data_IF_353899826228
#
_entry.id   IF_353899826228
#
_cell.length_a   1.000
_cell.length_b   1.000
_cell.length_c   1.000
_cell.angle_alpha   90.00
_cell.angle_beta   90.00
_cell.angle_gamma   90.00
#
_symmetry.space_group_name_H-M   'P 1'
#
loop_
_entity.id
_entity.type
_entity.pdbx_description
1 polymer ?
#
# COMPACT_ATOMS: atom_id res chain seq x y z
N UNK A 1 -23.28 13.70 3.75
CA UNK A 1 -23.11 12.73 4.52
C UNK A 1 -21.91 11.92 4.52
N UNK A 2 -21.61 11.61 2.75
CA UNK A 2 -20.63 10.99 2.95
C UNK A 2 -19.63 11.49 3.38
N UNK A 3 -18.60 12.34 3.28
CA UNK A 3 -17.35 12.90 3.73
C UNK A 3 -17.56 12.86 5.38
N UNK A 4 -18.60 12.86 6.17
CA UNK A 4 -19.10 12.23 7.88
C UNK A 4 -18.55 11.11 8.25
N UNK A 5 -18.93 10.23 7.17
CA UNK A 5 -19.24 8.37 6.96
C UNK A 5 -17.08 8.22 6.73
N UNK A 6 -16.30 9.16 5.87
CA UNK A 6 -15.16 9.35 5.76
C UNK A 6 -14.38 9.59 6.70
N UNK A 7 -14.64 10.63 7.44
CA UNK A 7 -14.59 11.31 8.59
C UNK A 7 -14.39 10.29 10.26
N UNK A 8 -15.48 9.51 10.27
CA UNK A 8 -15.50 8.59 10.76
C UNK A 8 -14.94 7.06 10.74
N UNK A 9 -13.62 7.07 9.31
CA UNK A 9 -13.22 6.10 9.42
C UNK A 9 -13.94 4.49 8.83
N UNK A 10 -15.12 4.49 8.02
CA UNK A 10 -15.42 3.74 8.07
C UNK A 10 -15.55 4.01 6.45
N UNK A 11 -14.27 2.27 5.94
CA UNK A 11 -14.16 2.37 4.60
C UNK A 11 -15.51 1.38 4.01
N UNK A 12 -16.22 2.23 2.95
CA UNK A 12 -17.23 2.26 2.02
C UNK A 12 -16.93 0.92 1.09
N UNK A 13 -17.01 -0.39 1.00
CA UNK A 13 -16.94 -1.32 -0.08
C UNK A 13 -18.39 -1.25 -0.67
N UNK A 14 -18.38 -2.50 -1.29
CA UNK A 14 -19.56 -2.83 -2.14
C UNK A 14 -19.54 -4.23 -1.79
N UNK A 15 -20.61 -4.85 -1.80
CA UNK A 15 -21.05 -6.02 -1.70
C UNK A 15 -19.91 -7.50 -1.64
N UNK A 16 -19.01 -7.11 -2.30
CA UNK A 16 -18.03 -8.06 -2.76
C UNK A 16 -16.72 -8.19 -1.91
N UNK A 17 -17.06 -6.70 -1.23
CA UNK A 17 -15.64 -6.40 -0.44
C UNK A 17 -14.78 -5.46 -0.61
N UNK A 18 -14.82 -5.15 -2.37
CA UNK A 18 -13.78 -4.27 -2.70
C UNK A 18 -14.33 -2.61 -2.40
N UNK A 19 -13.55 -1.95 -2.45
CA UNK A 19 -13.12 -0.23 -1.90
C UNK A 19 -14.02 0.11 -2.97
N UNK A 20 -15.33 0.87 -2.88
CA UNK A 20 -15.80 2.10 -3.52
C UNK A 20 -15.12 2.87 -4.19
N UNK A 21 -14.89 3.10 -5.47
CA UNK A 21 -13.94 4.23 -5.87
C UNK A 21 -14.37 5.37 -5.68
N UNK A 22 -14.82 5.90 -4.51
CA UNK A 22 -14.67 7.06 -3.99
C UNK A 22 -13.81 7.42 -2.77
N UNK A 23 -13.29 6.35 -2.46
CA UNK A 23 -12.55 6.43 -1.12
C UNK A 23 -10.97 6.10 -1.40
N UNK A 24 -10.73 6.47 -2.66
CA UNK A 24 -9.16 6.32 -3.39
C UNK A 24 -9.12 7.85 -3.42
N UNK A 25 -9.45 8.97 -2.63
CA UNK A 25 -9.16 10.41 -2.77
C UNK A 25 -8.39 10.59 -1.51
N UNK A 26 -6.94 11.43 -1.27
CA UNK A 26 -6.57 11.97 -0.35
C UNK A 26 -6.04 11.65 1.23
N UNK A 27 -5.06 11.42 1.11
CA UNK A 27 -4.38 11.90 2.24
C UNK A 27 -2.73 12.14 1.84
N UNK A 28 -2.05 13.37 1.67
CA UNK A 28 -0.64 14.14 1.31
C UNK A 28 0.06 13.68 2.47
N UNK A 29 0.33 12.58 2.83
CA UNK A 29 1.37 12.70 3.74
C UNK A 29 2.48 12.86 3.63
N UNK A 30 3.67 13.50 4.20
CA UNK A 30 4.69 14.08 3.61
C UNK A 30 6.15 12.89 3.49
N UNK A 31 6.71 13.06 2.21
CA UNK A 31 7.26 11.89 1.76
C UNK A 31 8.70 12.13 2.17
N UNK A 32 9.57 11.20 2.74
CA UNK A 32 11.23 10.55 3.07
C UNK A 32 11.40 10.45 1.98
N UNK A 33 11.94 11.23 1.43
CA UNK A 33 13.46 11.17 0.80
C UNK A 33 14.29 9.94 0.89
N UNK A 34 14.70 9.45 -0.71
CA UNK A 34 15.44 8.57 -0.45
C UNK A 34 17.05 8.46 0.40
N UNK A 35 17.36 9.70 0.27
CA UNK A 35 18.46 9.69 1.22
C UNK A 35 18.58 8.81 2.93
N UNK A 36 17.00 10.21 3.05
CA UNK A 36 16.66 9.85 4.34
C UNK A 36 16.06 7.95 5.05
N UNK A 37 15.68 7.62 4.00
CA UNK A 37 15.25 6.19 4.15
C UNK A 37 16.80 4.87 3.85
N UNK A 38 17.67 5.61 3.54
CA UNK A 38 18.92 4.71 2.98
C UNK A 38 19.75 5.40 4.51
N UNK A 39 20.10 6.36 4.95
CA UNK A 39 20.80 6.77 6.27
C UNK A 39 22.01 7.23 6.11
N UNK A 40 22.64 8.58 6.78
CA UNK A 40 23.93 9.20 5.73
C UNK A 40 24.71 8.65 6.00
N UNK A 41 24.92 7.50 6.94
CA UNK A 41 26.33 6.31 7.30
C UNK A 41 26.31 4.87 6.40
N UNK A 42 25.94 4.61 5.39
CA UNK A 42 26.38 3.27 4.89
C UNK A 42 26.64 3.23 3.92
N UNK A 43 28.43 3.26 3.77
CA UNK A 43 29.04 2.96 2.80
C UNK A 43 29.46 1.08 2.78
N UNK A 44 28.87 0.28 3.00
CA UNK A 44 28.61 -0.92 3.10
C UNK A 44 27.71 -1.41 2.35
N UNK A 45 28.59 -2.25 1.17
CA UNK A 45 28.03 -3.02 -0.04
C UNK A 45 27.00 -3.75 -0.34
N UNK A 46 26.26 -4.21 1.09
CA UNK A 46 25.61 -5.42 1.34
C UNK A 46 24.26 -4.55 2.43
N UNK A 47 23.93 -3.49 1.81
CA UNK A 47 22.47 -3.16 1.94
C UNK A 47 21.40 -4.14 1.19
N UNK A 48 20.62 -4.72 1.85
CA UNK A 48 19.67 -5.65 0.92
C UNK A 48 18.36 -4.50 0.46
N UNK A 49 18.29 -3.44 1.47
CA UNK A 49 17.39 -2.37 0.50
C UNK A 49 17.80 -2.24 -0.76
N UNK A 50 19.14 -1.36 -0.63
CA UNK A 50 19.56 -1.17 -1.87
C UNK A 50 19.46 -2.13 -2.72
N UNK A 51 20.00 -3.64 -2.40
CA UNK A 51 20.03 -4.08 -3.89
C UNK A 51 18.75 -4.43 -4.42
N UNK A 52 17.38 -4.79 -3.76
CA UNK A 52 15.77 -4.64 -3.78
C UNK A 52 15.34 -3.46 -4.53
N UNK A 53 15.64 -2.29 -3.94
CA UNK A 53 15.11 -1.08 -4.94
C UNK A 53 16.21 -1.11 -6.45
N UNK A 54 17.63 -1.52 -6.49
CA UNK A 54 17.95 -1.77 -7.86
C UNK A 54 17.63 -2.57 -8.85
N UNK A 55 17.32 -4.16 -8.47
CA UNK A 55 16.56 -4.85 -8.55
C UNK A 55 15.00 -4.13 -9.51
N UNK A 56 14.19 -3.80 -8.65
CA UNK A 56 12.72 -3.02 -9.13
C UNK A 56 12.99 -1.73 -10.25
N UNK A 57 14.49 -1.43 -9.95
CA UNK A 57 14.20 -0.10 -10.55
C UNK A 57 14.22 -0.38 -12.22
N UNK A 58 14.68 -1.99 -12.92
CA UNK A 58 15.13 -2.06 -13.85
C UNK A 58 13.95 -2.58 -14.86
N UNK A 59 12.89 -2.84 -14.07
CA UNK A 59 11.43 -3.17 -15.02
C UNK A 59 10.51 -2.09 -15.22
N UNK A 60 10.87 -2.00 -16.40
CA UNK A 60 10.28 -0.03 -17.27
C UNK A 60 8.30 -0.48 -16.92
N UNK A 61 7.92 0.86 -16.51
CA UNK A 61 6.73 0.93 -16.51
C UNK A 61 5.69 0.91 -17.63
N UNK A 62 4.46 0.31 -16.76
CA UNK A 62 3.69 0.25 -18.44
C UNK A 62 2.90 1.64 -18.77
N UNK A 63 2.55 1.31 -20.09
CA UNK A 63 1.56 2.43 -20.25
C UNK A 63 -0.18 2.24 -20.02
N UNK A 64 -0.70 2.82 -19.95
CA UNK A 64 -2.17 2.37 -20.15
C UNK A 64 -2.74 1.29 -20.95
N UNK A 65 -1.73 1.24 -22.07
CA UNK A 65 -2.67 0.52 -23.13
C UNK A 65 -2.05 -1.59 -22.97
N UNK A 66 -1.06 -0.93 -22.09
CA UNK A 66 -0.07 -2.38 -21.85
C UNK A 66 -0.72 -2.63 -20.75
N UNK A 67 -1.28 -2.04 -19.48
CA UNK A 67 -1.85 -2.19 -18.17
C UNK A 67 -2.64 -2.96 -18.39
N UNK A 68 -3.95 -2.51 -19.68
CA UNK A 68 -5.15 -3.19 -19.70
C UNK A 68 -4.94 -4.52 -20.70
N UNK A 69 -3.97 -4.81 -21.61
CA UNK A 69 -3.53 -6.03 -22.27
C UNK A 69 -3.15 -6.95 -21.06
N UNK A 70 -2.26 -6.40 -20.05
CA UNK A 70 -2.08 -7.78 -19.18
C UNK A 70 -3.26 -7.75 -18.02
N UNK A 71 -4.50 -7.02 -18.18
CA UNK A 71 -4.83 -7.39 -17.41
C UNK A 71 -6.15 -8.42 -17.86
N UNK A 72 -6.49 -8.07 -19.31
CA UNK A 72 -7.53 -9.09 -20.28
C UNK A 72 -6.70 -10.68 -19.99
N UNK A 73 -5.31 -10.61 -20.13
CA UNK A 73 -4.58 -11.84 -20.04
C UNK A 73 -4.03 -12.25 -18.77
N UNK A 74 -4.54 -11.17 -17.71
CA UNK A 74 -4.94 -11.83 -16.40
C UNK A 74 -6.11 -12.77 -15.97
N UNK A 75 -7.03 -11.81 -16.21
CA UNK A 75 -7.93 -12.48 -16.53
C UNK A 75 -8.29 -13.91 -16.71
N UNK A 76 -7.76 -14.57 -18.20
CA UNK A 76 -7.85 -15.28 -18.60
C UNK A 76 -6.74 -16.57 -18.32
N UNK A 77 -6.19 -16.08 -16.97
CA UNK A 77 -5.45 -17.29 -16.41
C UNK A 77 -3.86 -17.13 -16.45
N UNK A 78 -3.61 -16.49 -17.65
CA UNK A 78 -2.00 -16.39 -17.62
C UNK A 78 -1.40 -15.42 -16.35
N UNK A 79 -0.21 -16.83 -15.99
CA UNK A 79 0.79 -16.66 -15.01
C UNK A 79 1.78 -15.24 -15.40
N UNK A 80 2.03 -15.10 -16.57
CA UNK A 80 3.34 -14.58 -16.85
C UNK A 80 2.82 -13.35 -16.91
N UNK A 81 1.72 -12.88 -17.41
CA UNK A 81 1.07 -11.34 -17.92
C UNK A 81 0.66 -11.12 -16.08
N UNK A 82 0.19 -12.09 -15.08
CA UNK A 82 0.08 -11.87 -13.44
C UNK A 82 1.54 -11.23 -13.22
N UNK A 83 2.61 -11.62 -13.38
CA UNK A 83 4.01 -12.02 -12.68
C UNK A 83 4.27 -10.43 -13.35
N UNK A 84 4.69 -10.07 -14.57
CA UNK A 84 4.51 -9.08 -15.37
C UNK A 84 3.79 -7.63 -14.55
N UNK A 85 2.85 -7.49 -14.46
CA UNK A 85 1.77 -6.86 -14.00
C UNK A 85 1.86 -6.40 -12.53
N UNK A 86 2.61 -7.52 -11.83
CA UNK A 86 3.13 -7.03 -10.67
C UNK A 86 4.25 -6.91 -10.36
N UNK A 87 5.46 -7.11 -11.06
CA UNK A 87 7.05 -6.53 -11.33
C UNK A 87 6.84 -5.06 -11.73
N UNK A 88 6.36 -5.07 -13.02
CA UNK A 88 6.18 -3.19 -13.19
C UNK A 88 5.44 -2.23 -11.88
N UNK A 89 4.81 -2.89 -10.87
CA UNK A 89 4.01 -2.06 -10.05
C UNK A 89 5.06 -2.55 -8.56
N UNK A 90 5.95 -2.83 -8.65
CA UNK A 90 6.75 -2.94 -7.21
C UNK A 90 7.24 -1.69 -6.80
N UNK A 91 7.80 -0.50 -7.63
CA UNK A 91 7.91 0.97 -7.08
C UNK A 91 6.99 1.29 -6.72
N UNK A 92 5.53 0.85 -6.91
CA UNK A 92 4.12 1.65 -6.31
C UNK A 92 4.25 1.05 -4.58
N UNK A 93 4.40 0.23 -4.41
CA UNK A 93 4.47 -0.77 -3.24
C UNK A 93 5.52 0.19 -2.53
N UNK A 94 7.05 0.50 -2.82
CA UNK A 94 7.66 1.12 -1.77
C UNK A 94 7.38 2.65 -2.02
N UNK A 95 6.75 3.27 -2.67
CA UNK A 95 6.69 4.81 -2.46
C UNK A 95 5.27 4.93 -1.57
N UNK A 96 4.33 3.79 -1.37
CA UNK A 96 3.70 3.61 -0.43
C UNK A 96 4.31 3.15 1.00
N UNK A 97 4.98 2.18 1.18
CA UNK A 97 5.79 2.06 2.49
C UNK A 97 6.84 3.10 2.93
N UNK A 98 7.10 3.66 2.36
CA UNK A 98 7.93 5.04 2.84
C UNK A 98 6.71 5.64 4.06
N UNK A 99 5.88 6.23 3.62
CA UNK A 99 4.88 6.44 4.47
C UNK A 99 4.67 5.98 5.72
N UNK A 100 4.96 4.47 6.29
CA UNK A 100 4.66 3.95 7.22
C UNK A 100 6.28 3.45 7.62
N UNK A 101 7.41 3.84 7.58
CA UNK A 101 8.58 4.04 8.27
C UNK A 101 8.37 4.53 9.50
N UNK A 102 9.21 3.91 10.74
CA UNK A 102 9.08 4.21 12.22
C UNK A 102 7.59 3.51 12.25
N UNK A 103 6.77 3.53 12.04
CA UNK A 103 5.50 2.55 12.67
C UNK A 103 5.88 1.06 13.86
N UNK A 104 7.10 0.93 13.68
CA UNK A 104 7.39 -0.67 14.05
C UNK A 104 7.85 -1.51 13.84
N UNK A 105 7.63 -1.48 12.37
CA UNK A 105 8.23 -2.68 11.74
C UNK A 105 9.22 -2.10 10.81
N UNK A 106 10.17 -2.83 10.36
CA UNK A 106 11.13 -2.90 9.51
C UNK A 106 11.08 -2.38 8.11
N UNK A 107 11.58 -1.61 7.23
CA UNK A 107 11.45 -1.03 6.20
C UNK A 107 10.81 -2.49 5.23
N UNK A 108 12.13 -3.04 4.94
CA UNK A 108 11.31 -4.32 4.06
C UNK A 108 10.52 -5.22 4.30
N UNK A 109 10.08 -5.38 5.50
CA UNK A 109 9.30 -6.28 6.03
C UNK A 109 7.66 -5.14 5.70
N UNK A 110 7.07 -4.00 5.59
CA UNK A 110 7.06 -3.54 5.09
C UNK A 110 6.36 -3.06 4.00
N UNK A 111 7.29 -3.66 2.83
CA UNK A 111 7.40 -3.48 1.68
C UNK A 111 6.63 -4.98 1.07
N UNK A 112 7.46 -6.22 1.78
CA UNK A 112 6.82 -7.26 1.53
C UNK A 112 5.16 -7.42 2.22
N UNK A 113 4.47 -6.92 3.09
CA UNK A 113 3.18 -6.82 3.25
C UNK A 113 2.83 -6.42 2.30
N UNK A 114 2.96 -5.55 1.80
CA UNK A 114 2.49 -4.07 0.73
C UNK A 114 2.69 -5.30 -0.39
N UNK A 115 3.63 -6.36 -1.08
CA UNK A 115 3.53 -6.86 -2.59
C UNK A 115 2.72 -7.89 -1.98
N UNK A 116 2.17 -8.34 -0.80
CA UNK A 116 0.77 -9.03 -0.96
C UNK A 116 -0.11 -8.51 -1.24
N UNK A 117 -0.01 -7.21 -0.38
CA UNK A 117 -1.31 -6.32 -0.94
C UNK A 117 -1.68 -6.34 -2.35
N UNK A 118 -0.18 -6.11 -2.74
CA UNK A 118 -0.40 -5.78 -4.76
C UNK A 118 -0.49 -7.26 -5.32
N UNK A 119 -0.53 -8.26 -5.09
CA UNK A 119 -0.57 -9.77 -5.65
C UNK A 119 -2.05 -9.34 -5.41
N UNK A 120 -2.77 -9.40 -4.34
CA UNK A 120 -4.04 -9.38 -4.21
C UNK A 120 -5.47 -8.46 -5.25
N UNK A 121 -4.59 -6.90 -5.46
CA UNK A 121 -4.93 -6.38 -6.44
C UNK A 121 -5.08 -7.04 -7.47
N UNK A 122 -3.71 -7.55 -8.01
CA UNK A 122 -3.92 -8.03 -9.30
C UNK A 122 -4.68 -8.96 -9.71
N UNK A 123 -4.91 -9.77 -8.55
CA UNK A 123 -5.75 -11.32 -8.89
C UNK A 123 -7.14 -10.31 -8.80
N UNK A 124 -7.99 -9.43 -8.24
CA UNK A 124 -9.25 -8.94 -8.17
C UNK A 124 -9.58 -7.61 -9.06
N UNK A 125 -8.00 -7.50 -10.05
CA UNK A 125 -8.48 -6.24 -10.97
C UNK A 125 -9.39 -6.45 -11.82
N UNK A 126 -10.35 -5.13 -12.05
CA UNK A 126 -11.62 -5.38 -12.79
C UNK A 126 -10.77 -4.04 -14.45
N UNK A 127 -10.43 -4.15 -15.29
CA UNK A 127 -10.14 -3.24 -16.49
C UNK A 127 -11.71 -2.54 -16.93
N UNK A 128 -12.67 -3.47 -16.89
CA UNK A 128 -13.32 -3.15 -17.17
C UNK A 128 -14.41 -1.80 -16.61
N UNK A 129 -13.90 -0.98 -15.27
CA UNK A 129 -14.30 -0.15 -14.72
C UNK A 129 -13.72 1.35 -15.10
N UNK A 130 -13.03 1.13 -16.14
CA UNK A 130 -12.21 2.09 -16.84
C UNK A 130 -11.13 3.40 -15.55
N UNK A 131 -10.95 2.38 -14.58
CA UNK A 131 -9.74 3.16 -13.95
C UNK A 131 -8.48 2.43 -13.93
N UNK A 132 -7.25 3.28 -13.76
CA UNK A 132 -5.90 2.80 -13.26
C UNK A 132 -5.58 1.82 -12.44
N UNK A 133 -4.86 0.79 -12.66
CA UNK A 133 -4.47 -0.36 -11.78
C UNK A 133 -4.10 0.30 -10.69
N UNK A 134 -2.88 1.24 -10.64
CA UNK A 134 -2.52 2.03 -9.37
C UNK A 134 -3.19 2.65 -8.84
N UNK A 135 -4.52 3.10 -8.95
CA UNK A 135 -5.57 3.80 -8.22
C UNK A 135 -6.40 2.42 -6.63
N UNK A 136 -6.56 1.50 -7.52
CA UNK A 136 -7.07 0.81 -6.86
C UNK A 136 -6.37 -0.66 -6.44
N UNK A 137 -5.05 -0.89 -6.96
CA UNK A 137 -3.52 -1.30 -6.06
C UNK A 137 -3.07 -0.98 -4.50
N UNK A 138 -3.38 0.53 -4.49
CA UNK A 138 -2.63 1.86 -3.49
C UNK A 138 -3.67 1.31 -2.76
N UNK A 139 -5.03 1.29 -2.70
CA UNK A 139 -5.75 0.69 -1.47
C UNK A 139 -5.28 -0.83 -0.77
N UNK A 140 -4.97 -1.79 -1.63
CA UNK A 140 -5.00 -3.01 -1.27
C UNK A 140 -3.71 -3.14 -0.52
N UNK A 141 -2.52 -2.17 -0.92
CA UNK A 141 -1.01 -1.74 -0.54
C UNK A 141 -1.03 -1.17 0.85
N UNK A 142 -2.44 -0.59 1.11
CA UNK A 142 -2.31 0.38 2.38
C UNK A 142 -2.88 -0.58 3.18
N UNK A 143 -3.90 -1.18 2.86
CA UNK A 143 -4.90 -1.89 3.68
C UNK A 143 -3.74 -3.37 4.47
N UNK A 144 -2.67 -3.79 2.99
CA UNK A 144 -2.18 -4.99 3.56
C UNK A 144 -0.75 -4.64 5.17
N UNK A 145 -0.24 -3.51 4.43
CA UNK A 145 0.24 -3.06 5.48
C UNK A 145 0.13 -2.49 6.84
N UNK A 146 -1.11 -1.54 6.92
CA UNK A 146 -1.87 -1.03 7.46
C UNK A 146 -2.26 -2.25 9.10
N UNK A 147 -2.65 -3.39 8.21
CA UNK A 147 -3.05 -4.67 9.10
C UNK A 147 -1.85 -5.33 8.95
N UNK A 148 -0.55 -5.32 8.86
CA UNK A 148 0.70 -5.76 9.12
C UNK A 148 1.38 -4.91 10.20
N UNK A 149 0.96 -3.61 10.69
CA UNK A 149 1.46 -2.77 11.02
C UNK A 149 0.87 -3.06 12.77
N UNK A 150 -0.67 -3.34 12.68
CA UNK A 150 -1.55 -3.45 13.86
C UNK A 150 -1.18 -4.90 14.26
N UNK A 151 -0.85 -5.98 13.44
CA UNK A 151 -0.67 -7.19 14.22
C UNK A 151 0.37 -7.49 14.61
N UNK A 152 1.99 -6.84 14.03
CA UNK A 152 3.07 -7.50 14.23
C UNK A 152 4.17 -6.29 14.70
N UNK A 153 3.89 -5.00 14.61
CA UNK A 153 4.41 -4.23 15.19
C UNK A 153 5.10 -4.31 16.65
N UNK A 154 4.02 -5.05 17.65
CA UNK A 154 4.38 -5.05 18.73
C UNK A 154 4.53 -5.90 19.37
N UNK A 155 5.64 -6.26 20.43
CA UNK A 155 5.71 -7.09 21.18
C UNK A 155 5.21 -7.88 21.80
N UNK A 156 4.11 -7.21 22.45
CA UNK A 156 2.88 -7.58 22.95
C UNK A 156 2.15 -7.45 22.05
N UNK A 157 1.08 -8.34 21.28
CA UNK A 157 0.04 -9.01 20.40
C UNK A 157 -1.27 -7.87 20.82
N UNK A 158 -1.65 -7.03 20.47
CA UNK A 158 -2.77 -6.10 20.61
C UNK A 158 -3.77 -6.89 19.43
N UNK A 159 -5.20 -7.05 19.78
CA UNK A 159 -6.06 -7.12 18.59
C UNK A 159 -6.28 -6.67 17.55
N UNK A 160 -6.49 -6.45 16.50
CA UNK A 160 -6.66 -4.89 15.63
C UNK A 160 -8.07 -4.36 15.41
N UNK A 161 -9.25 -4.83 15.88
CA UNK A 161 -10.23 -4.12 16.60
C UNK A 161 -9.55 -2.82 18.28
N UNK A 162 -8.72 -3.17 18.92
CA UNK A 162 -8.28 -2.00 19.78
C UNK A 162 -7.49 -1.38 19.17
N UNK A 163 -6.42 -1.98 18.59
CA UNK A 163 -5.20 -0.54 17.74
C UNK A 163 -6.55 0.59 17.36
N UNK A 164 -7.30 0.10 16.44
CA UNK A 164 -8.46 0.65 15.85
C UNK A 164 -9.26 1.32 17.05
N UNK A 165 -9.55 0.74 17.92
CA UNK A 165 -10.19 2.06 19.04
C UNK A 165 -9.21 3.14 19.74
N UNK A 166 -7.90 2.38 19.77
CA UNK A 166 -6.48 3.37 20.38
C UNK A 166 -6.24 4.25 19.13
N UNK A 167 -6.47 4.17 18.16
CA UNK A 167 -6.01 5.25 17.34
C UNK A 167 -7.40 6.15 17.26
N UNK A 168 -8.31 5.87 17.41
CA UNK A 168 -9.46 6.83 17.23
C UNK A 168 -9.72 7.56 19.08
N UNK A 169 -9.06 6.98 19.56
CA UNK A 169 -8.54 7.94 20.64
C UNK A 169 -8.18 8.82 20.70
N UNK A 170 -6.59 8.42 20.36
CA UNK A 170 -5.30 9.80 20.10
C UNK A 170 -5.83 10.86 19.12
N UNK A 171 -6.91 9.96 18.21
CA UNK A 171 -7.00 11.55 17.02
C UNK A 171 -8.31 12.27 17.82
N UNK A 172 -9.16 11.72 18.64
CA UNK A 172 -10.12 12.52 19.03
C UNK A 172 -9.49 13.60 20.12
N UNK A 173 -8.17 12.76 20.74
CA UNK A 173 -7.32 13.57 22.21
C UNK A 173 -6.83 14.90 21.14
N UNK A 174 -6.06 14.73 19.79
CA UNK A 174 -5.69 15.39 19.12
C UNK A 174 -6.31 16.77 19.29
N UNK A 175 -7.61 16.23 18.46
CA UNK A 175 -8.66 17.46 17.94
C UNK A 175 -9.06 18.08 19.07
N UNK A 176 -9.31 17.69 20.29
CA UNK A 176 -9.75 18.20 21.61
C UNK A 176 -8.84 19.21 21.91
N UNK A 177 -7.10 19.20 21.85
CA UNK A 177 -6.49 20.16 22.29
C UNK A 177 -6.05 20.94 20.68
N UNK A 178 -6.60 21.06 20.21
CA UNK A 178 -6.54 22.05 18.58
C UNK A 178 -7.85 23.04 19.12
N UNK A 179 -8.99 23.05 19.72
CA UNK A 179 -9.91 23.34 19.93
C UNK A 179 -9.48 24.46 21.03
#
# INVERSE_FOLDING_TARGET
LLQRIQDAGISITDKDGNPSARVLNNEEEPELSDEELLGSNSAKVNDPVRMYLKEIGVVPLLTNEEEQELAILVEQGDLEAKQRLAEANLRLVVSIAKRYVGRGMQFLDLIQEGNMGLMKAVDKFDYTKGFKFSTYATWWIRQAITRAIADQARTIRIPVHMVETINKLVREQRNLLQE
#
